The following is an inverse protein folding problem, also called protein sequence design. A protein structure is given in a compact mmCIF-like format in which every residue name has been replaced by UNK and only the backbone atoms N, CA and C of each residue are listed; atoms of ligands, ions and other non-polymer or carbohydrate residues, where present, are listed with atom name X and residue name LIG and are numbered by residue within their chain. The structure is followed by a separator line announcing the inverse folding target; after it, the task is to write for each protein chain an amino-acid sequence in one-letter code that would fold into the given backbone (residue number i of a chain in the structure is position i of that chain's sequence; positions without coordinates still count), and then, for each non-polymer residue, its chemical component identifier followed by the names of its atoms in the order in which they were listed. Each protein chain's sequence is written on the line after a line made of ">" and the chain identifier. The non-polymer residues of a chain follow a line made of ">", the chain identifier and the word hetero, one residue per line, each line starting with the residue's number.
data_IF_354940633051
#
_entry.id   IF_354940633051
#
_cell.length_a   1.000
_cell.length_b   1.000
_cell.length_c   1.000
_cell.angle_alpha   90.00
_cell.angle_beta   90.00
_cell.angle_gamma   90.00
#
_symmetry.space_group_name_H-M   'P 1'
#
loop_
_entity.id
_entity.type
_entity.pdbx_description
1 polymer ?
#
# COMPACT_ATOMS: atom_id res chain seq x y z
N UNK A 1 -7.60 -9.78 7.18
CA UNK A 1 -6.59 -10.56 7.24
C UNK A 1 -5.77 -10.90 8.09
N UNK A 2 -4.82 -11.69 8.60
CA UNK A 2 -3.48 -11.46 9.78
C UNK A 2 -2.26 -11.41 9.09
N UNK A 3 -1.71 -10.22 9.29
CA UNK A 3 -0.74 -9.72 8.76
C UNK A 3 0.61 -10.78 8.83
N UNK A 4 0.85 -12.11 9.59
CA UNK A 4 1.40 -12.93 9.81
C UNK A 4 0.99 -13.97 7.55
N UNK A 5 0.14 -13.89 7.52
CA UNK A 5 -0.28 -13.96 5.91
C UNK A 5 0.15 -13.54 5.07
N UNK A 6 -0.40 -11.99 5.37
CA UNK A 6 0.23 -10.93 4.46
C UNK A 6 1.62 -11.09 4.25
N UNK A 7 2.47 -10.98 5.10
CA UNK A 7 3.85 -11.15 5.13
C UNK A 7 4.51 -12.01 3.98
N UNK A 8 4.03 -13.65 4.11
CA UNK A 8 3.93 -14.49 3.25
C UNK A 8 4.33 -14.73 1.64
N UNK A 9 3.23 -14.00 1.48
CA UNK A 9 3.18 -13.11 -0.68
C UNK A 9 3.52 -12.09 -0.70
N UNK A 10 4.57 -11.60 -0.38
CA UNK A 10 4.94 -10.00 -0.66
C UNK A 10 5.94 -9.84 -1.37
N UNK A 11 5.77 -8.76 -2.71
CA UNK A 11 7.19 -8.63 -3.28
C UNK A 11 8.04 -7.24 -2.28
N UNK A 12 7.70 -7.09 -1.59
CA UNK A 12 8.48 -5.82 -0.85
C UNK A 12 7.69 -5.57 0.76
N UNK A 13 8.33 -5.16 1.31
CA UNK A 13 8.05 -4.74 3.11
C UNK A 13 8.26 -3.85 3.48
N UNK A 14 7.99 -2.56 3.99
CA UNK A 14 8.27 -1.27 4.59
C UNK A 14 7.71 -1.67 5.97
N UNK A 15 9.08 -1.49 7.16
CA UNK A 15 9.10 -1.41 8.53
C UNK A 15 7.94 -2.50 8.96
N UNK A 16 7.48 -3.30 8.44
CA UNK A 16 6.60 -4.61 8.74
C UNK A 16 5.44 -3.98 9.37
N UNK A 17 4.79 -3.06 8.48
CA UNK A 17 3.54 -2.63 8.51
C UNK A 17 2.81 -2.37 7.07
N UNK A 18 3.84 -2.01 6.00
CA UNK A 18 3.40 -2.49 5.01
C UNK A 18 3.72 -3.43 4.01
N UNK A 19 2.81 -4.32 3.35
CA UNK A 19 3.16 -5.64 3.05
C UNK A 19 2.65 -5.39 1.33
N UNK A 20 3.63 -5.16 0.04
CA UNK A 20 3.27 -4.96 -0.82
C UNK A 20 3.20 -6.53 -1.62
N UNK A 21 1.80 -6.88 -2.04
CA UNK A 21 1.17 -8.07 -2.62
C UNK A 21 1.61 -7.68 -4.12
N UNK A 22 1.43 -7.01 -4.93
CA UNK A 22 1.77 -7.18 -6.10
C UNK A 22 2.06 -5.36 -6.74
N UNK A 23 2.92 -5.21 -8.02
CA UNK A 23 2.63 -4.00 -8.45
C UNK A 23 2.43 -3.68 -10.10
N UNK A 24 0.92 -3.50 -10.43
CA UNK A 24 1.24 -3.58 -12.06
C UNK A 24 0.98 -2.34 -12.51
N UNK A 25 1.45 -2.06 -14.14
CA UNK A 25 1.08 -0.97 -14.45
C UNK A 25 -0.01 -1.19 -15.61
N UNK A 26 -1.34 -0.30 -15.67
CA UNK A 26 -2.32 -0.85 -15.95
C UNK A 26 -2.20 1.32 -17.14
N UNK A 27 -1.82 1.35 -17.98
CA UNK A 27 -1.72 2.26 -18.47
C UNK A 27 -0.70 3.46 -18.26
N UNK A 28 -1.34 4.63 -17.85
CA UNK A 28 -0.84 5.71 -16.85
C UNK A 28 -0.60 5.44 -15.99
N UNK A 29 -1.60 4.62 -15.42
CA UNK A 29 -1.38 4.31 -13.74
C UNK A 29 -0.06 2.82 -13.49
N UNK A 30 0.42 2.86 -12.01
CA UNK A 30 1.14 1.88 -11.00
C UNK A 30 -0.31 1.57 -10.50
N UNK A 31 -0.63 0.23 -10.44
CA UNK A 31 -1.49 -0.49 -9.36
C UNK A 31 -0.89 -1.59 -8.64
N UNK A 32 -0.83 -0.93 -7.41
CA UNK A 32 -0.57 -1.55 -6.33
C UNK A 32 -1.50 -2.51 -5.00
N UNK A 33 -1.53 -4.06 -4.93
CA UNK A 33 -2.38 -4.52 -3.55
C UNK A 33 -0.85 -4.39 -2.44
N UNK A 34 -1.56 -4.28 -1.53
CA UNK A 34 -1.03 -3.65 -0.28
C UNK A 34 -1.64 -4.48 0.79
N UNK A 35 -0.85 -4.81 1.62
CA UNK A 35 -1.53 -5.01 2.65
C UNK A 35 -1.27 -4.55 3.75
N UNK A 36 -1.70 -3.39 4.97
CA UNK A 36 -1.19 -2.51 5.59
C UNK A 36 -1.81 -2.81 7.05
N UNK A 37 -0.94 -3.27 8.03
CA UNK A 37 -1.21 -3.55 9.56
C UNK A 37 -1.95 -2.19 10.16
N UNK A 38 -2.86 -2.56 10.75
CA UNK A 38 -4.27 -1.85 11.85
C UNK A 38 -3.25 -1.25 13.04
N UNK A 39 -3.63 0.01 13.54
CA UNK A 39 -3.02 0.86 14.45
C UNK A 39 -3.59 0.37 15.57
N UNK A 40 -4.92 -0.42 15.83
CA UNK A 40 -5.42 -0.84 16.72
C UNK A 40 -5.42 -2.57 16.97
N UNK A 41 -5.34 -3.22 16.00
CA UNK A 41 -5.25 -4.27 15.81
C UNK A 41 -4.10 -5.28 15.15
N UNK A 42 -2.79 -4.98 15.71
CA UNK A 42 -1.55 -5.38 15.81
C UNK A 42 -1.25 -6.77 14.58
N UNK A 43 -2.34 -7.48 15.45
CA UNK A 43 -2.13 -8.63 14.34
C UNK A 43 -2.89 -8.68 12.98
N UNK A 44 -4.06 -7.57 12.54
CA UNK A 44 -4.74 -7.71 11.73
C UNK A 44 -3.98 -6.40 10.95
N UNK A 45 -4.01 -6.79 9.57
CA UNK A 45 -4.09 -6.09 8.04
C UNK A 45 -5.21 -6.25 7.34
N UNK A 46 -5.38 -4.75 6.56
CA UNK A 46 -5.82 -4.36 5.90
C UNK A 46 -5.83 -3.95 4.15
N UNK A 47 -6.43 -5.06 3.39
CA UNK A 47 -6.17 -4.87 1.81
C UNK A 47 -6.51 -3.20 1.48
N UNK A 48 -5.45 -2.77 0.82
CA UNK A 48 -5.67 -1.54 0.24
C UNK A 48 -4.95 -1.90 -1.25
N UNK A 49 -5.89 -1.32 -1.84
CA UNK A 49 -5.59 -0.92 -3.59
C UNK A 49 -5.20 0.27 -3.57
N UNK A 50 -4.03 0.46 -4.27
CA UNK A 50 -3.57 1.72 -4.42
C UNK A 50 -3.25 1.95 -6.08
N UNK A 51 -3.22 3.04 -6.79
CA UNK A 51 -3.79 3.45 -7.46
C UNK A 51 -2.65 5.16 -7.77
N UNK A 52 -1.36 4.62 -8.44
CA UNK A 52 -0.64 5.76 -8.27
C UNK A 52 0.03 6.59 -9.97
N UNK A 53 -0.39 7.70 -9.86
CA UNK A 53 0.57 8.12 -11.21
C UNK A 53 1.45 8.50 -11.03
N UNK A 54 2.94 8.16 -11.92
CA UNK A 54 3.96 8.12 -11.59
C UNK A 54 4.28 9.88 -12.22
N UNK A 55 5.23 10.04 -11.61
CA UNK A 55 5.46 11.63 -11.89
C UNK A 55 4.70 12.65 -11.18
N UNK A 56 3.59 12.10 -10.76
CA UNK A 56 2.67 12.80 -10.15
C UNK A 56 2.51 13.16 -8.70
N UNK A 57 1.55 14.24 -8.06
CA UNK A 57 1.00 13.98 -6.50
C UNK A 57 -0.69 12.88 -6.94
N UNK A 58 -1.03 12.59 -7.82
CA UNK A 58 -2.04 12.24 -8.11
C UNK A 58 -2.13 10.52 -7.73
N UNK A 59 -2.93 10.67 -6.69
CA UNK A 59 -3.08 9.32 -5.88
C UNK A 59 -4.68 8.44 -5.88
N UNK A 60 -5.43 7.58 -5.90
CA UNK A 60 -6.29 6.95 -5.37
C UNK A 60 -6.28 6.02 -5.14
N UNK A 61 -7.00 5.24 -3.77
CA UNK A 61 -7.11 3.81 -3.10
C UNK A 61 -8.38 3.93 -2.83
N UNK A 62 -8.25 2.52 -2.47
CA UNK A 62 -9.60 1.32 -1.47
C UNK A 62 -9.08 1.16 -0.45
N UNK A 63 -9.14 1.08 0.90
CA UNK A 63 -9.04 0.54 1.76
C UNK A 63 -10.13 -0.08 2.57
N UNK A 64 -10.01 -1.34 3.25
CA UNK A 64 -10.97 -2.47 3.30
C UNK A 64 -11.18 -2.03 4.58
N UNK A 65 -10.44 -1.57 5.46
CA UNK A 65 -10.40 -0.67 6.77
C UNK A 65 -11.88 -0.32 7.43
N UNK A 66 -12.78 -0.43 8.64
CA UNK A 66 -14.13 -0.07 9.20
C UNK A 66 -14.38 1.47 9.21
N UNK A 67 -12.81 2.05 9.84
CA UNK A 67 -12.67 3.66 10.18
C UNK A 67 -12.05 3.92 8.59
N UNK A 68 -12.87 4.02 7.65
CA UNK A 68 -12.88 4.83 6.76
C UNK A 68 -13.32 6.33 6.96
N UNK A 69 -12.22 7.37 7.69
CA UNK A 69 -12.72 8.55 6.93
C UNK A 69 -11.66 9.32 7.95
N UNK A 70 -10.33 10.20 7.12
CA UNK A 70 -9.95 10.92 8.47
C UNK A 70 -10.08 12.42 7.80
N UNK A 71 -11.24 12.85 8.85
CA UNK A 71 -11.99 14.13 8.48
C UNK A 71 -11.46 15.01 6.85
N UNK A 72 -12.29 14.21 5.97
CA UNK A 72 -12.23 14.12 5.01
C UNK A 72 -11.03 14.13 3.89
N UNK A 73 -10.04 13.60 3.77
CA UNK A 73 -9.22 12.78 3.58
C UNK A 73 -8.99 11.30 3.39
N UNK A 74 -7.91 11.12 2.45
CA UNK A 74 -8.06 9.82 2.34
C UNK A 74 -7.55 8.52 3.69
N UNK A 75 -7.79 7.44 3.86
CA UNK A 75 -7.48 6.30 4.75
C UNK A 75 -6.12 6.73 5.33
N UNK A 76 -5.84 6.56 6.34
CA UNK A 76 -4.05 6.49 7.17
C UNK A 76 -3.15 5.06 6.17
N UNK A 77 -3.95 4.20 6.20
CA UNK A 77 -3.48 3.28 5.53
C UNK A 77 -2.88 3.15 3.94
N UNK A 78 -4.08 4.15 3.33
CA UNK A 78 -3.78 4.52 1.68
C UNK A 78 -2.32 5.29 1.71
N UNK A 79 -2.10 6.03 2.78
CA UNK A 79 -0.95 7.13 3.06
C UNK A 79 -0.07 6.03 3.31
N UNK A 80 0.28 5.49 3.99
CA UNK A 80 0.86 4.48 4.44
C UNK A 80 1.72 3.92 3.35
N UNK A 81 0.45 3.16 2.47
CA UNK A 81 0.94 2.38 0.71
C UNK A 81 1.16 3.02 0.04
N UNK A 82 1.11 4.50 -0.14
CA UNK A 82 1.57 5.06 -0.97
C UNK A 82 3.13 5.30 -0.68
N UNK A 83 3.38 5.81 0.38
CA UNK A 83 4.91 5.93 0.67
C UNK A 83 5.96 4.58 0.93
N UNK A 84 5.23 3.69 0.79
CA UNK A 84 6.15 1.79 0.37
C UNK A 84 6.05 1.95 -0.87
N UNK A 85 5.15 1.96 -1.37
CA UNK A 85 5.12 1.98 -3.18
C UNK A 85 6.33 2.98 -3.50
N UNK A 86 6.52 4.38 -3.26
CA UNK A 86 7.45 5.26 -3.84
C UNK A 86 8.66 4.61 -3.30
N UNK A 87 8.81 3.83 -1.97
CA UNK A 87 10.35 2.98 -1.44
C UNK A 87 10.76 2.48 -2.60
N UNK A 88 9.40 1.39 -2.12
CA UNK A 88 9.73 0.30 -3.51
C UNK A 88 10.25 0.50 -4.88
N UNK A 89 9.71 2.00 -5.46
CA UNK A 89 10.11 2.00 -7.32
C UNK A 89 11.39 3.01 -6.87
N UNK A 90 11.85 3.44 -6.03
CA UNK A 90 13.44 3.77 -6.12
C UNK A 90 14.38 2.79 -5.96
N UNK A 91 13.86 1.57 -5.45
CA UNK A 91 14.91 0.29 -4.97
C UNK A 91 14.45 -0.42 -7.04
N UNK A 92 13.76 -0.69 -7.03
CA UNK A 92 13.37 -0.98 -8.11
C UNK A 92 13.94 -0.43 -9.53
N UNK A 93 13.75 1.05 -9.73
CA UNK A 93 14.73 2.01 -10.20
C UNK A 93 16.18 1.73 -10.65
N UNK A 94 16.80 1.12 -9.25
CA UNK A 94 18.40 1.00 -9.30
C UNK A 94 19.10 -0.12 -9.54
N UNK A 95 17.55 -1.14 -9.94
CA UNK A 95 18.39 -2.57 -10.24
C UNK A 95 18.36 -2.78 -12.21
N UNK A 96 17.78 -1.58 -12.44
CA UNK A 96 17.41 -1.32 -13.64
C UNK A 96 18.98 -0.55 -14.23
#
# INVERSE_FOLDING_TARGET
>A
MLCREAARRVVYSHGNEVYIHSVERRGGWLVAMCYVRSESRRDECYQVVLKLRPGTRYFTGHCDCPDFKYRGGPCKHIVKAKVALREYLKIAKRVE
#
